data_IF_381036764352
#
_entry.id   IF_381036764352
#
_cell.length_a   1.000
_cell.length_b   1.000
_cell.length_c   1.000
_cell.angle_alpha   90.00
_cell.angle_beta   90.00
_cell.angle_gamma   90.00
#
_symmetry.space_group_name_H-M   'P 1'
#
loop_
_entity.id
_entity.type
_entity.pdbx_description
1 polymer ?
#
# COMPACT_ATOMS: atom_id res chain seq x y z
N UNK A 1 -11.30 -23.63 10.92
CA UNK A 1 -12.93 -23.77 9.46
C UNK A 1 -14.12 -24.01 10.78
N UNK A 2 -14.17 -22.92 10.81
CA UNK A 2 -15.69 -22.59 11.86
C UNK A 2 -17.17 -23.55 11.48
N UNK A 3 -17.24 -24.40 12.24
CA UNK A 3 -18.18 -25.85 12.14
C UNK A 3 -19.70 -25.05 11.92
N UNK A 4 -19.74 -23.58 12.79
CA UNK A 4 -21.26 -22.40 12.83
C UNK A 4 -21.51 -21.82 11.77
N UNK A 5 -20.52 -21.52 10.80
CA UNK A 5 -20.85 -20.76 9.94
C UNK A 5 -22.28 -21.04 9.13
N UNK A 6 -23.12 -20.26 9.41
CA UNK A 6 -24.71 -21.07 8.43
C UNK A 6 -24.62 -19.96 6.92
N UNK A 7 -23.32 -20.17 6.11
CA UNK A 7 -23.97 -19.22 5.10
C UNK A 7 -24.81 -19.57 4.19
N UNK A 8 -25.61 -18.90 3.74
CA UNK A 8 -26.99 -19.12 3.05
C UNK A 8 -26.10 -18.63 0.90
N UNK A 9 -25.52 -19.78 0.74
CA UNK A 9 -24.94 -19.37 -0.72
C UNK A 9 -26.27 -19.18 -1.63
N UNK A 10 -26.53 -18.20 -2.36
CA UNK A 10 -27.66 -17.71 -3.35
C UNK A 10 -27.76 -18.39 -5.21
N UNK A 11 -28.29 -20.29 -4.61
CA UNK A 11 -27.77 -20.81 -5.80
C UNK A 11 -29.27 -19.97 -6.88
N UNK A 12 -28.81 -19.75 -7.95
CA UNK A 12 -29.59 -19.69 -9.27
C UNK A 12 -29.42 -20.62 -10.21
N UNK A 13 -30.21 -21.79 -10.31
CA UNK A 13 -30.32 -23.09 -11.64
C UNK A 13 -31.19 -22.42 -12.39
N UNK A 14 -30.93 -22.22 -13.71
CA UNK A 14 -31.77 -21.71 -14.91
C UNK A 14 -31.02 -22.89 -15.57
N UNK A 15 -32.74 -23.27 -16.60
CA UNK A 15 -32.59 -24.33 -17.68
C UNK A 15 -32.35 -23.31 -19.28
N UNK A 16 -30.88 -23.49 -19.48
CA UNK A 16 -30.37 -22.03 -20.75
C UNK A 16 -30.14 -23.62 -21.61
N UNK A 17 -29.95 -22.78 -23.03
CA UNK A 17 -29.28 -23.47 -23.98
C UNK A 17 -27.81 -22.70 -23.83
N UNK A 18 -27.03 -23.73 -24.44
CA UNK A 18 -25.45 -24.36 -24.43
C UNK A 18 -25.17 -22.29 -24.91
N UNK A 19 -25.65 -21.79 -25.86
CA UNK A 19 -25.80 -20.45 -26.35
C UNK A 19 -25.86 -19.41 -25.29
N UNK A 20 -26.67 -19.49 -24.72
CA UNK A 20 -27.74 -18.36 -23.67
C UNK A 20 -27.27 -18.50 -22.90
N UNK A 21 -26.60 -19.80 -21.88
CA UNK A 21 -25.82 -20.14 -20.92
C UNK A 21 -24.23 -19.29 -21.27
N UNK A 22 -23.92 -19.32 -22.12
CA UNK A 22 -22.19 -18.76 -22.26
C UNK A 22 -22.33 -17.43 -22.20
N UNK A 23 -23.43 -16.61 -23.13
CA UNK A 23 -23.69 -15.01 -22.85
C UNK A 23 -23.94 -14.47 -21.68
N UNK A 24 -25.25 -15.55 -20.52
CA UNK A 24 -25.25 -15.09 -19.38
C UNK A 24 -24.39 -14.97 -18.56
N UNK A 25 -23.33 -15.87 -18.86
CA UNK A 25 -22.12 -15.97 -17.81
C UNK A 25 -20.96 -14.84 -18.23
N UNK A 26 -21.11 -14.63 -19.95
CA UNK A 26 -20.01 -13.74 -19.96
C UNK A 26 -20.85 -12.38 -19.66
N UNK A 27 -22.19 -11.88 -19.42
CA UNK A 27 -22.65 -10.85 -18.95
C UNK A 27 -22.33 -10.70 -17.54
N UNK A 28 -22.75 -11.55 -16.44
CA UNK A 28 -22.52 -11.49 -15.34
C UNK A 28 -20.61 -11.34 -14.79
N UNK A 29 -20.04 -12.12 -15.60
CA UNK A 29 -18.53 -11.75 -15.51
C UNK A 29 -18.42 -9.90 -15.90
N UNK A 30 -19.28 -9.68 -17.13
CA UNK A 30 -18.58 -8.08 -17.09
C UNK A 30 -19.52 -7.09 -16.46
N UNK A 31 -20.83 -8.10 -15.97
CA UNK A 31 -21.49 -6.92 -14.67
C UNK A 31 -20.63 -6.96 -13.17
N UNK A 32 -20.23 -8.13 -13.08
CA UNK A 32 -19.07 -7.98 -11.78
C UNK A 32 -17.33 -8.26 -11.91
N UNK A 33 -17.07 -7.98 -13.20
CA UNK A 33 -15.44 -7.72 -13.42
C UNK A 33 -14.85 -7.25 -11.95
N UNK A 34 -14.16 -8.75 -11.60
CA UNK A 34 -13.19 -8.87 -10.03
C UNK A 34 -11.67 -8.40 -10.96
N UNK A 35 -11.44 -7.01 -9.78
CA UNK A 35 -10.18 -6.30 -10.70
C UNK A 35 -9.34 -7.61 -10.33
N UNK A 36 -8.29 -7.65 -11.07
CA UNK A 36 -6.62 -7.97 -10.84
C UNK A 36 -6.00 -8.68 -9.63
N UNK A 37 -6.34 -7.34 -9.22
CA UNK A 37 -6.35 -6.87 -7.45
C UNK A 37 -7.02 -7.51 -6.68
N UNK A 38 -7.59 -7.33 -6.96
CA UNK A 38 -9.61 -8.13 -5.78
C UNK A 38 -8.68 -9.89 -5.91
N UNK A 39 -8.69 -10.25 -7.30
CA UNK A 39 -8.62 -11.67 -7.07
C UNK A 39 -7.00 -11.84 -6.62
N UNK A 40 -6.46 -11.32 -6.91
CA UNK A 40 -5.01 -11.29 -6.61
C UNK A 40 -4.98 -11.99 -4.94
N UNK A 41 -5.92 -10.67 -4.15
CA UNK A 41 -6.18 -10.29 -2.90
C UNK A 41 -7.10 -11.57 -2.15
N UNK A 42 -7.87 -12.00 -3.01
CA UNK A 42 -8.40 -13.17 -2.74
C UNK A 42 -8.06 -14.34 -2.51
N UNK A 43 -6.90 -14.96 -3.65
CA UNK A 43 -6.33 -15.89 -3.89
C UNK A 43 -5.29 -15.60 -2.23
N UNK A 44 -4.66 -14.72 -1.92
CA UNK A 44 -3.89 -14.64 -0.39
C UNK A 44 -2.76 -15.50 -0.96
N UNK A 45 -2.07 -15.98 -1.42
CA UNK A 45 -1.11 -17.23 -1.59
C UNK A 45 0.16 -16.84 -1.11
N UNK A 46 0.93 -15.33 -0.88
CA UNK A 46 1.82 -14.89 -0.61
C UNK A 46 1.76 -14.89 1.15
N UNK A 47 3.20 -14.87 1.96
CA UNK A 47 3.15 -14.26 3.46
C UNK A 47 3.02 -12.45 3.38
N UNK A 48 3.57 -12.06 2.24
CA UNK A 48 3.16 -10.40 2.27
C UNK A 48 1.69 -10.12 2.00
N UNK A 49 0.82 -11.34 1.33
CA UNK A 49 0.02 -10.69 1.02
C UNK A 49 -1.16 -10.84 2.48
N UNK A 50 -0.99 -11.94 3.53
CA UNK A 50 -1.16 -12.06 5.08
C UNK A 50 -0.68 -10.87 5.79
N UNK A 51 0.26 -10.03 5.26
CA UNK A 51 0.59 -9.15 6.09
C UNK A 51 -0.26 -8.17 5.67
N UNK A 52 -0.60 -7.67 4.51
CA UNK A 52 -1.27 -6.40 3.66
C UNK A 52 -2.76 -6.52 4.46
N UNK A 53 -3.27 -8.16 4.32
CA UNK A 53 -4.47 -8.69 5.00
C UNK A 53 -4.68 -7.63 6.95
N UNK A 54 -3.56 -7.77 7.79
CA UNK A 54 -3.43 -7.57 9.09
C UNK A 54 -2.93 -6.16 8.95
N UNK A 55 -2.61 -5.45 7.73
CA UNK A 55 -2.74 -3.63 7.72
C UNK A 55 -3.85 -3.44 7.53
N UNK A 56 -4.69 -4.12 6.81
CA UNK A 56 -6.26 -3.60 6.28
C UNK A 56 -6.71 -3.34 7.42
N UNK A 57 -6.81 -4.47 8.63
CA UNK A 57 -7.55 -4.63 9.80
C UNK A 57 -7.34 -4.03 10.71
N UNK A 58 -5.89 -3.55 10.89
CA UNK A 58 -5.68 -3.34 12.68
C UNK A 58 -4.83 -1.85 12.39
N UNK A 59 -4.65 -1.87 11.31
CA UNK A 59 -3.69 -0.51 10.99
C UNK A 59 -4.35 0.87 10.44
N UNK A 60 -4.02 2.09 10.77
CA UNK A 60 -4.70 3.44 10.00
C UNK A 60 -4.70 3.20 8.73
N UNK A 61 -4.30 2.67 7.97
CA UNK A 61 -4.69 1.92 6.71
C UNK A 61 -5.88 1.32 6.13
N UNK A 62 -6.38 1.21 7.46
CA UNK A 62 -8.04 0.29 7.39
C UNK A 62 -9.05 1.00 6.49
N UNK A 63 -9.62 0.95 5.65
CA UNK A 63 -10.39 1.54 4.95
C UNK A 63 -9.68 2.57 3.79
N UNK A 64 -8.26 2.54 3.42
CA UNK A 64 -7.39 3.18 2.52
C UNK A 64 -6.18 2.80 1.93
N UNK A 65 -6.85 1.16 1.90
CA UNK A 65 -6.18 0.10 0.58
C UNK A 65 -6.37 0.07 -0.31
N UNK A 66 -6.75 0.78 -1.50
CA UNK A 66 -7.54 0.67 -2.78
C UNK A 66 -7.12 -1.01 -3.26
N UNK A 67 -7.95 -1.66 -3.55
CA UNK A 67 -8.63 -3.20 -3.89
C UNK A 67 -8.72 -3.05 -5.57
N UNK A 68 -8.07 -2.01 -5.61
CA UNK A 68 -8.31 -1.70 -7.63
C UNK A 68 -6.83 -1.45 -7.88
N UNK A 69 -6.57 -1.76 -9.05
CA UNK A 69 -5.13 -0.98 -9.69
C UNK A 69 -5.20 0.86 -9.91
N UNK A 70 -5.73 1.44 -9.26
CA UNK A 70 -5.80 2.84 -8.99
C UNK A 70 -6.69 3.24 -7.60
N UNK A 71 -6.05 3.99 -6.69
CA UNK A 71 -6.19 4.80 -5.34
C UNK A 71 -7.95 5.79 -5.94
N UNK A 72 -8.95 5.47 -5.31
CA UNK A 72 -9.81 5.88 -5.32
C UNK A 72 -9.97 7.40 -4.56
N UNK A 73 -9.43 8.60 -4.81
CA UNK A 73 -9.98 9.30 -4.25
C UNK A 73 -10.89 9.94 -3.53
N UNK A 74 -12.27 9.50 -4.14
CA UNK A 74 -13.53 9.43 -3.36
C UNK A 74 -13.55 8.85 -1.92
N UNK A 75 -13.01 7.80 -1.73
CA UNK A 75 -12.89 6.92 -0.43
C UNK A 75 -11.78 7.28 -0.21
N UNK A 76 -11.08 8.45 -0.24
CA UNK A 76 -9.64 8.67 0.50
C UNK A 76 -8.91 7.35 0.72
N UNK A 77 -8.75 6.73 -0.45
CA UNK A 77 -7.53 5.30 -0.40
C UNK A 77 -6.06 6.52 -0.40
N UNK A 78 -5.34 5.60 -0.06
CA UNK A 78 -3.40 6.29 0.34
C UNK A 78 -2.64 5.63 -0.95
N UNK A 79 -3.06 3.82 -0.65
CA UNK A 79 -2.20 3.06 -1.55
C UNK A 79 -3.53 2.00 -2.06
N UNK A 80 -2.37 1.00 -3.14
CA UNK A 80 -3.06 0.00 -3.98
C UNK A 80 -2.89 -0.94 -2.90
N UNK A 81 -3.24 -1.65 -2.77
CA UNK A 81 -3.01 -3.32 -2.19
C UNK A 81 -1.69 -3.79 -3.50
N UNK A 82 -1.66 -3.66 -4.24
CA UNK A 82 -0.19 -4.35 -4.99
C UNK A 82 0.56 -3.73 -4.83
N UNK A 83 1.29 -2.22 -4.60
CA UNK A 83 1.91 -1.61 -3.81
C UNK A 83 2.42 -2.04 -2.48
N UNK A 84 1.55 -2.12 -2.11
CA UNK A 84 1.87 -3.24 -0.51
C UNK A 84 2.36 -4.24 -0.37
N UNK A 85 1.71 -5.26 -1.20
CA UNK A 85 1.88 -6.50 -1.36
C UNK A 85 3.25 -7.02 -1.69
N UNK A 86 3.32 -6.16 -3.30
CA UNK A 86 4.37 -6.09 -4.00
C UNK A 86 5.77 -5.85 -3.70
N UNK A 87 5.86 -4.09 -2.97
CA UNK A 87 7.15 -4.22 -1.99
C UNK A 87 7.62 -4.54 -0.75
N UNK A 88 6.21 -5.17 0.25
CA UNK A 88 6.59 -6.11 1.42
C UNK A 88 7.48 -7.59 1.17
N UNK A 89 6.60 -7.86 -0.23
CA UNK A 89 7.58 -9.33 -0.63
C UNK A 89 8.96 -9.00 -1.30
N UNK A 90 9.17 -8.09 -1.57
CA UNK A 90 10.52 -7.74 -2.27
C UNK A 90 11.65 -6.90 -1.12
N UNK A 91 10.77 -6.00 0.21
CA UNK A 91 11.92 -5.91 1.21
C UNK A 91 11.76 -7.02 2.47
N UNK A 92 10.94 -7.65 2.79
CA UNK A 92 10.52 -8.68 3.50
C UNK A 92 10.99 -9.95 3.43
N UNK A 93 12.12 -10.94 3.41
CA UNK A 93 12.19 -12.14 3.27
C UNK A 93 11.83 -12.51 4.31
N UNK A 94 10.53 -12.91 4.10
CA UNK A 94 9.91 -14.32 5.18
C UNK A 94 9.77 -15.68 4.46
N UNK A 95 9.67 -15.94 5.43
CA UNK A 95 10.09 -17.87 4.93
C UNK A 95 8.65 -18.59 5.66
N UNK A 96 8.25 -17.84 6.82
CA UNK A 96 7.58 -18.67 7.61
C UNK A 96 6.42 -17.80 7.97
N UNK A 97 5.22 -18.50 8.82
CA UNK A 97 4.53 -17.65 8.82
C UNK A 97 4.47 -16.62 10.56
N UNK A 98 5.37 -17.05 11.19
CA UNK A 98 5.70 -16.60 12.43
C UNK A 98 6.44 -15.20 12.12
N UNK A 99 7.02 -15.26 10.82
CA UNK A 99 8.07 -14.10 9.92
C UNK A 99 7.32 -13.06 9.65
N UNK A 100 6.06 -13.28 9.12
CA UNK A 100 4.67 -12.47 8.77
C UNK A 100 3.61 -11.97 9.73
N UNK A 101 3.74 -12.68 10.74
CA UNK A 101 3.34 -12.42 11.97
C UNK A 101 3.93 -10.78 12.23
N UNK A 102 5.52 -11.14 13.11
CA UNK A 102 6.48 -10.07 13.12
C UNK A 102 6.32 -8.84 12.46
N UNK A 103 6.56 -9.14 10.87
CA UNK A 103 6.51 -8.30 10.14
C UNK A 103 5.29 -7.40 9.86
N UNK A 104 4.06 -7.92 10.40
CA UNK A 104 2.65 -7.06 10.22
C UNK A 104 2.78 -6.72 11.63
N UNK A 105 3.25 -7.10 12.98
CA UNK A 105 2.42 -6.53 14.07
C UNK A 105 3.70 -5.06 14.07
N UNK A 106 5.22 -5.51 13.46
CA UNK A 106 6.16 -4.21 13.13
C UNK A 106 5.24 -3.11 12.51
N UNK A 107 4.96 -3.65 10.98
CA UNK A 107 4.21 -2.92 9.94
C UNK A 107 2.97 -1.68 10.83
N UNK A 108 2.07 -2.61 11.28
CA UNK A 108 0.72 -2.08 11.82
C UNK A 108 1.44 -0.98 12.58
N UNK A 109 2.29 -0.96 13.41
CA UNK A 109 3.11 -0.09 14.80
C UNK A 109 3.26 1.20 13.30
N UNK A 110 4.29 0.50 13.01
CA UNK A 110 4.81 1.60 11.95
C UNK A 110 4.20 2.26 11.24
N UNK A 111 2.88 2.20 10.73
CA UNK A 111 1.82 2.55 9.78
C UNK A 111 1.02 3.55 10.74
N UNK A 112 0.68 3.37 11.76
CA UNK A 112 -0.02 3.75 12.89
C UNK A 112 0.72 4.72 13.30
N UNK A 113 2.26 5.05 13.78
CA UNK A 113 2.88 6.15 13.63
C UNK A 113 3.05 7.18 12.98
N UNK A 114 3.42 6.47 11.13
CA UNK A 114 3.38 7.52 10.22
C UNK A 114 1.97 8.14 10.25
N UNK A 115 0.73 7.52 9.94
CA UNK A 115 -0.16 8.38 9.62
C UNK A 115 -0.61 9.29 10.64
N UNK A 116 -0.58 8.98 11.94
CA UNK A 116 -0.86 9.65 13.51
C UNK A 116 0.45 10.60 13.62
N UNK A 117 1.19 11.03 12.71
CA UNK A 117 2.71 11.85 12.83
C UNK A 117 1.70 12.84 11.80
N UNK A 118 1.44 12.83 11.01
CA UNK A 118 0.55 13.71 9.44
C UNK A 118 -0.57 13.30 9.17
N UNK A 119 -1.76 13.93 10.55
CA UNK A 119 -3.29 13.62 10.01
C UNK A 119 -3.77 14.36 8.84
N UNK A 120 -3.39 15.89 9.28
CA UNK A 120 -4.22 16.39 7.83
C UNK A 120 -3.28 16.09 6.64
N UNK A 121 -2.47 15.86 6.59
CA UNK A 121 -1.91 15.30 5.17
C UNK A 121 -2.52 13.23 4.92
N UNK A 122 -2.45 12.80 5.53
CA UNK A 122 -2.88 11.37 5.40
C UNK A 122 -4.44 10.83 5.64
N UNK A 123 -5.53 12.14 6.89
CA UNK A 123 -6.85 11.77 6.57
C UNK A 123 -7.48 12.68 6.77
N UNK A 124 -7.55 14.31 7.15
CA UNK A 124 -7.88 14.93 6.78
C UNK A 124 -8.03 15.82 5.34
N UNK A 125 -7.50 15.88 4.69
CA UNK A 125 -7.03 16.72 3.57
C UNK A 125 -6.13 15.98 2.57
N UNK A 126 -6.11 14.94 1.88
CA UNK A 126 -5.48 13.91 1.36
C UNK A 126 -5.17 14.46 0.25
N UNK A 127 -6.96 14.48 -0.57
CA UNK A 127 -7.24 15.31 -2.10
C UNK A 127 -5.59 16.74 -2.16
N UNK A 128 -6.26 17.60 -1.35
CA UNK A 128 -5.28 18.81 -1.48
C UNK A 128 -3.88 18.97 -1.18
N UNK A 129 -3.63 17.92 -0.22
CA UNK A 129 -2.35 16.99 0.46
C UNK A 129 -1.92 16.69 -1.20
N UNK A 130 -1.94 16.10 -1.97
CA UNK A 130 -1.72 15.51 -3.03
C UNK A 130 -1.57 16.35 -4.02
N UNK A 131 -1.99 17.69 -4.21
CA UNK A 131 -1.27 18.44 -4.99
C UNK A 131 -0.12 19.19 -4.94
N UNK A 132 0.44 19.19 -3.50
CA UNK A 132 1.30 20.33 -2.92
C UNK A 132 1.98 19.58 -2.61
N UNK A 133 2.13 18.09 -2.18
CA UNK A 133 3.34 17.53 -1.71
C UNK A 133 3.20 15.97 -1.91
N UNK A 134 4.32 15.25 -2.12
CA UNK A 134 4.00 13.87 -2.38
C UNK A 134 3.83 12.74 -1.31
N UNK A 135 3.85 13.39 0.14
CA UNK A 135 3.85 12.11 1.15
C UNK A 135 2.60 11.53 1.59
N UNK A 136 1.37 11.66 0.79
CA UNK A 136 0.38 10.70 0.57
C UNK A 136 -0.13 10.29 -1.04
N UNK A 137 1.13 10.50 -1.80
CA UNK A 137 1.51 9.53 -2.86
C UNK A 137 1.28 8.09 -2.72
N UNK A 138 0.61 7.67 -3.85
CA UNK A 138 1.03 5.74 -3.34
C UNK A 138 1.88 5.58 -3.71
N UNK A 139 2.88 5.74 -4.90
CA UNK A 139 4.23 5.09 -4.81
C UNK A 139 5.27 5.78 -3.91
N UNK A 140 4.70 6.54 -3.06
CA UNK A 140 5.50 7.17 -1.89
C UNK A 140 5.76 5.82 -0.85
N UNK A 141 4.39 5.16 -0.41
CA UNK A 141 4.45 3.97 0.02
C UNK A 141 5.22 2.76 -0.01
N UNK A 142 6.23 2.76 -1.36
CA UNK A 142 6.97 1.96 -1.90
C UNK A 142 8.53 2.52 -0.69
N UNK A 143 8.87 3.54 -0.80
CA UNK A 143 10.02 4.30 0.55
C UNK A 143 9.78 4.15 2.01
N UNK A 144 8.31 4.19 1.99
CA UNK A 144 7.92 3.60 3.81
C UNK A 144 8.49 2.97 4.03
N UNK A 145 8.17 1.66 3.23
CA UNK A 145 7.97 -0.28 3.22
C UNK A 145 9.80 0.27 3.69
N UNK A 146 10.55 0.60 2.52
CA UNK A 146 12.00 0.75 2.33
C UNK A 146 12.37 1.00 3.52
N UNK A 147 11.61 1.77 4.54
CA UNK A 147 12.28 2.74 5.89
C UNK A 147 11.99 1.87 6.47
N UNK A 148 10.61 1.15 6.59
CA UNK A 148 10.43 0.32 7.59
C UNK A 148 11.34 -1.16 7.75
N UNK A 149 11.18 -1.59 6.35
CA UNK A 149 12.39 -2.78 6.69
C UNK A 149 14.18 -1.86 7.02
N UNK A 150 14.29 -1.24 6.71
CA UNK A 150 15.70 -0.67 7.42
C UNK A 150 15.55 -0.58 8.98
N UNK A 151 14.31 -0.16 9.48
CA UNK A 151 14.21 0.26 10.99
C UNK A 151 13.78 -0.96 11.29
N UNK A 152 13.36 -2.02 11.27
CA UNK A 152 13.08 -3.27 11.37
C UNK A 152 14.53 -4.43 11.67
N UNK A 153 15.04 -4.32 10.83
CA UNK A 153 16.78 -4.74 10.68
C UNK A 153 17.74 -4.20 11.74
N UNK A 154 17.74 -3.19 11.46
CA UNK A 154 18.26 -2.36 12.82
C UNK A 154 17.75 -2.31 14.23
N UNK A 155 16.18 -3.39 14.68
CA UNK A 155 15.48 -3.00 16.00
C UNK A 155 15.13 -1.36 16.16
N UNK A 156 15.26 -0.68 15.27
CA UNK A 156 14.43 0.81 15.25
C UNK A 156 13.10 0.64 15.64
N UNK A 157 12.44 1.03 16.90
CA UNK A 157 11.26 1.22 16.99
C UNK A 157 10.31 1.71 16.34
N UNK A 158 9.17 0.71 15.75
CA UNK A 158 8.26 1.42 14.93
C UNK A 158 7.86 3.20 14.66
N UNK A 159 7.49 3.18 16.34
CA UNK A 159 7.05 4.91 16.39
C UNK A 159 8.22 5.97 16.02
N UNK A 160 9.91 5.44 16.13
CA UNK A 160 10.31 6.52 15.85
C UNK A 160 10.13 6.87 14.67
N UNK A 161 9.64 6.48 13.55
CA UNK A 161 9.06 6.75 12.33
C UNK A 161 8.96 8.43 12.20
N UNK A 162 8.19 9.25 13.07
CA UNK A 162 8.17 9.89 13.04
C UNK A 162 9.28 11.39 13.09
N UNK A 163 10.30 10.67 13.53
CA UNK A 163 10.95 11.65 13.74
C UNK A 163 12.07 11.75 12.58
N UNK A 164 12.12 10.46 11.52
CA UNK A 164 12.66 10.42 10.50
C UNK A 164 11.81 11.30 9.64
N UNK A 165 10.70 11.14 9.47
CA UNK A 165 9.54 11.80 8.62
C UNK A 165 9.35 13.15 8.26
N UNK A 166 9.67 13.59 9.64
CA UNK A 166 9.55 15.00 9.77
C UNK A 166 10.84 16.12 8.78
N UNK A 167 11.78 15.06 8.70
CA UNK A 167 12.59 15.96 8.80
C UNK A 167 12.92 15.86 6.46
N UNK A 168 11.87 15.13 6.46
CA UNK A 168 12.00 14.87 4.93
C UNK A 168 11.03 15.97 4.20
N UNK A 169 11.70 16.47 3.19
CA UNK A 169 10.62 17.57 2.75
C UNK A 169 9.76 16.84 1.42
N UNK A 170 8.66 16.92 1.96
CA UNK A 170 7.97 16.25 0.91
C UNK A 170 6.80 17.44 -0.25
N UNK A 171 7.44 18.45 -0.43
CA UNK A 171 6.98 19.17 -1.59
C UNK A 171 6.74 18.81 -2.92
N UNK A 172 5.86 18.40 -3.45
CA UNK A 172 6.38 18.52 -4.97
C UNK A 172 7.23 19.18 -5.70
N UNK A 173 7.83 20.39 -5.00
CA UNK A 173 8.40 21.36 -5.66
C UNK A 173 9.51 21.72 -5.30
N UNK A 174 10.52 20.56 -4.08
CA UNK A 174 11.53 20.95 -3.31
C UNK A 174 12.64 20.20 -4.47
N UNK A 175 13.68 20.58 -4.77
CA UNK A 175 14.35 20.26 -5.48
C UNK A 175 15.29 18.69 -6.01
N UNK A 176 14.84 17.96 -4.23
CA UNK A 176 15.53 16.75 -4.29
C UNK A 176 14.49 15.82 -5.59
N UNK A 177 13.24 15.94 -5.41
CA UNK A 177 12.38 14.86 -6.39
C UNK A 177 12.83 15.25 -7.40
N UNK A 178 13.36 16.36 -7.77
CA UNK A 178 13.03 16.56 -9.52
C UNK A 178 14.49 15.80 -10.31
N UNK A 179 15.74 16.22 -9.16
CA UNK A 179 16.83 15.60 -9.54
C UNK A 179 16.49 14.05 -9.04
N UNK A 180 16.07 13.33 -8.26
CA UNK A 180 15.59 11.98 -8.20
C UNK A 180 14.60 11.51 -9.62
N UNK A 181 14.41 12.72 -10.19
CA UNK A 181 13.26 12.13 -11.17
C UNK A 181 12.01 11.50 -10.75
N UNK A 182 11.57 12.13 -9.64
CA UNK A 182 10.36 11.81 -8.89
C UNK A 182 8.57 12.43 -9.29
N UNK A 183 9.60 13.68 -9.81
CA UNK A 183 8.92 14.97 -10.68
C UNK A 183 9.72 15.42 -12.10
N UNK A 184 8.78 15.75 -12.86
CA UNK A 184 9.21 16.60 -14.12
C UNK A 184 9.72 17.85 -13.27
N UNK A 185 9.79 18.58 -14.73
CA UNK A 185 10.38 19.98 -14.39
C UNK A 185 9.04 20.52 -14.32
N UNK A 186 7.87 20.36 -14.60
CA UNK A 186 6.38 20.84 -14.45
C UNK A 186 6.06 20.25 -12.85
N UNK A 187 6.47 19.41 -12.01
CA UNK A 187 6.41 18.93 -10.98
C UNK A 187 5.29 17.82 -10.95
N UNK A 188 4.88 17.47 -12.17
CA UNK A 188 4.13 16.26 -12.21
C UNK A 188 4.77 14.97 -12.21
N UNK A 189 4.21 13.66 -11.97
CA UNK A 189 4.97 12.39 -11.37
C UNK A 189 5.06 11.73 -12.35
N UNK A 190 6.50 11.47 -12.73
CA UNK A 190 6.99 10.94 -13.35
C UNK A 190 6.48 9.75 -14.22
N UNK A 191 6.22 9.32 -15.33
CA UNK A 191 5.20 8.31 -16.00
C UNK A 191 6.07 6.70 -16.38
N UNK A 192 6.83 7.33 -16.14
CA UNK A 192 7.50 5.73 -15.83
C UNK A 192 8.03 5.17 -14.44
N UNK A 193 6.49 4.20 -13.85
CA UNK A 193 6.30 4.06 -12.58
C UNK A 193 7.43 2.94 -12.37
N UNK A 194 8.04 2.15 -13.23
CA UNK A 194 9.51 1.52 -12.58
C UNK A 194 10.60 1.96 -12.29
N UNK A 195 10.94 3.10 -12.81
CA UNK A 195 11.47 4.33 -13.06
C UNK A 195 11.78 4.88 -11.31
N UNK A 196 10.06 5.86 -11.47
CA UNK A 196 10.01 5.94 -10.49
C UNK A 196 10.19 5.31 -8.64
N UNK A 197 9.56 4.37 -9.15
CA UNK A 197 9.62 3.55 -7.67
C UNK A 197 11.30 3.09 -7.42
N UNK A 198 12.00 2.85 -8.58
CA UNK A 198 13.50 2.63 -8.34
C UNK A 198 14.25 3.38 -6.89
N UNK A 199 13.74 4.77 -8.09
CA UNK A 199 14.53 5.69 -7.46
C UNK A 199 13.92 6.27 -5.91
N UNK A 200 12.33 6.11 -5.94
CA UNK A 200 12.33 6.46 -4.52
C UNK A 200 12.80 5.00 -3.30
N UNK A 201 13.16 3.95 -3.42
CA UNK A 201 13.66 2.80 -3.08
C UNK A 201 15.08 3.44 -3.00
N UNK A 202 15.78 4.43 -3.84
CA UNK A 202 16.99 4.30 -3.25
C UNK A 202 16.71 5.18 -2.81
N UNK A 203 16.69 6.32 -2.74
CA UNK A 203 16.32 7.51 -1.51
C UNK A 203 16.06 7.30 -0.38
N UNK A 204 15.73 6.11 0.19
CA UNK A 204 15.19 5.91 1.13
C UNK A 204 15.99 4.69 1.80
N UNK A 205 16.68 3.82 0.68
CA UNK A 205 18.55 3.14 0.78
C UNK A 205 19.06 4.05 2.07
N UNK A 206 19.60 5.04 0.71
CA UNK A 206 20.88 6.24 1.31
C UNK A 206 20.54 6.93 2.83
N UNK A 207 19.17 7.07 3.21
CA UNK A 207 18.85 7.76 4.46
C UNK A 207 19.92 7.51 5.25
N UNK A 208 20.27 8.44 6.16
CA UNK A 208 21.09 7.96 7.80
C UNK A 208 20.34 8.50 8.56
N UNK A 209 19.60 7.49 8.88
CA UNK A 209 18.44 6.87 10.02
C UNK A 209 18.98 6.85 11.31
N UNK A 210 19.94 6.71 11.77
CA UNK A 210 20.74 6.78 12.75
C UNK A 210 20.71 8.40 13.67
N UNK A 211 21.50 9.16 12.43
CA UNK A 211 21.60 10.31 12.55
C UNK A 211 20.18 11.38 12.49
N UNK A 212 19.43 10.83 11.71
CA UNK A 212 18.07 12.01 11.77
C UNK A 212 17.37 11.32 12.82
N UNK A 213 17.84 10.01 14.09
CA UNK A 213 17.12 9.90 15.19
C UNK A 213 17.75 10.81 15.92
N UNK A 214 18.72 11.21 16.53
CA UNK A 214 19.48 11.78 17.42
C UNK A 214 19.46 13.24 17.60
N UNK A 215 18.13 13.47 16.32
CA UNK A 215 17.79 14.97 16.23
C UNK A 215 16.39 14.96 17.22
#
# INVERSE_FOLDING_TARGET
KDPNLNFNFAVLITNYSKKKAQTYQAQLAKQTPVSKVRAQELEANRLSDAVVQQLKDESDLKGRISQTNQIRKVNNELVTYNVLADTIDEQFPMNTRADSMDVGDFLVEYFNALIGSHPEEFIDNVEQTRKVSLIADNNMFVGYIVLARRMFDKGIKARQVRKIIRQIDFNRTADIWKELRVVDEQGRIERDTVKLRKNIKNYFEQLNIEEMLEV
#
